data_IF_124154799170
#
_entry.id   IF_124154799170
#
_cell.length_a   1.000
_cell.length_b   1.000
_cell.length_c   1.000
_cell.angle_alpha   90.00
_cell.angle_beta   90.00
_cell.angle_gamma   90.00
#
_symmetry.space_group_name_H-M   'P 1'
#
loop_
_entity.id
_entity.type
_entity.pdbx_description
1 polymer ?
#
# COMPACT_ATOMS: atom_id res chain seq x y z
N UNK A 1 -22.11 13.04 5.09
CA UNK A 1 -23.45 13.18 3.99
C UNK A 1 -23.00 12.09 2.79
N UNK A 2 -23.66 11.14 3.43
CA UNK A 2 -23.27 9.85 2.04
C UNK A 2 -23.96 10.30 0.87
N UNK A 3 -23.21 10.31 -0.15
CA UNK A 3 -23.34 10.86 -1.12
C UNK A 3 -23.58 9.23 -2.25
N UNK A 4 -24.49 8.33 -2.01
CA UNK A 4 -24.99 7.45 -2.53
C UNK A 4 -25.01 7.16 -4.06
N UNK A 5 -23.92 7.47 -5.22
CA UNK A 5 -24.28 7.54 -6.75
C UNK A 5 -23.94 6.23 -7.03
N UNK A 6 -25.40 5.71 -7.31
CA UNK A 6 -25.80 4.73 -8.24
C UNK A 6 -25.27 4.98 -9.76
N UNK A 7 -24.51 4.46 -9.97
CA UNK A 7 -24.14 4.79 -11.56
C UNK A 7 -24.19 3.33 -12.49
N UNK A 8 -25.29 3.26 -13.36
CA UNK A 8 -25.69 3.10 -14.29
C UNK A 8 -24.28 2.60 -15.06
N UNK A 9 -23.95 1.18 -14.77
CA UNK A 9 -23.75 0.30 -16.40
C UNK A 9 -24.63 0.20 -17.45
N UNK A 10 -23.62 1.09 -18.05
CA UNK A 10 -23.93 1.27 -19.74
C UNK A 10 -22.73 -0.26 -20.23
N UNK A 11 -23.31 -0.62 -20.52
CA UNK A 11 -22.35 -2.21 -21.08
C UNK A 11 -22.18 -1.78 -22.21
N UNK A 12 -21.54 -0.41 -22.73
CA UNK A 12 -20.97 -0.42 -24.20
C UNK A 12 -20.67 -1.61 -25.12
N UNK A 13 -21.86 -2.18 -25.92
CA UNK A 13 -21.59 -3.05 -26.57
C UNK A 13 -20.16 -3.55 -27.36
N UNK A 14 -19.52 -4.65 -27.17
CA UNK A 14 -18.41 -5.13 -28.34
C UNK A 14 -18.25 -4.16 -29.87
N UNK A 15 -17.35 -3.46 -29.90
CA UNK A 15 -16.75 -2.60 -31.49
C UNK A 15 -16.57 -4.21 -32.39
N UNK A 16 -17.72 -4.50 -33.09
CA UNK A 16 -17.20 -5.22 -33.50
C UNK A 16 -16.33 -4.46 -35.40
N UNK A 17 -15.22 -5.53 -35.29
CA UNK A 17 -14.08 -4.61 -35.91
C UNK A 17 -14.65 -5.19 -37.53
N UNK A 18 -15.16 -4.10 -37.63
CA UNK A 18 -15.75 -4.72 -39.71
C UNK A 18 -14.56 -4.49 -40.67
N UNK A 19 -13.86 -6.01 -40.84
CA UNK A 19 -12.95 -5.70 -41.46
C UNK A 19 -13.39 -5.20 -43.12
N UNK A 20 -13.19 -4.38 -43.73
CA UNK A 20 -13.60 -3.82 -45.11
C UNK A 20 -12.64 -5.06 -46.29
N UNK A 21 -13.55 -5.94 -46.65
CA UNK A 21 -12.60 -6.62 -48.39
C UNK A 21 -13.15 -5.74 -49.28
N UNK A 22 -12.09 -5.34 -49.74
CA UNK A 22 -12.12 -4.72 -51.22
C UNK A 22 -13.13 -5.50 -52.12
N UNK A 23 -13.44 -4.83 -53.00
CA UNK A 23 -14.50 -4.93 -53.88
C UNK A 23 -15.77 -4.54 -54.85
N UNK A 24 -15.45 -3.39 -55.45
CA UNK A 24 -15.93 -3.18 -56.78
C UNK A 24 -15.83 -2.10 -57.71
N UNK A 25 -15.57 -2.15 -58.84
CA UNK A 25 -15.84 -0.68 -59.93
C UNK A 25 -17.25 -0.51 -59.95
N UNK A 26 -17.38 1.02 -59.84
CA UNK A 26 -18.31 1.78 -60.62
C UNK A 26 -17.93 2.47 -61.41
N UNK A 27 -17.49 2.64 -62.60
CA UNK A 27 -17.26 3.88 -63.59
C UNK A 27 -18.46 4.74 -63.54
N UNK A 28 -18.82 6.07 -63.05
CA UNK A 28 -19.57 6.96 -63.14
C UNK A 28 -18.55 8.80 -62.96
N UNK A 29 -18.52 9.18 -64.42
CA UNK A 29 -17.70 10.54 -64.84
C UNK A 29 -19.35 11.44 -64.17
N UNK A 30 -18.55 12.57 -63.28
CA UNK A 30 -19.41 13.82 -63.39
C UNK A 30 -18.04 14.73 -62.35
N UNK A 31 -17.33 15.63 -63.64
CA UNK A 31 -16.60 16.47 -63.24
C UNK A 31 -16.93 18.05 -62.28
N UNK A 32 -16.84 18.13 -61.15
CA UNK A 32 -16.74 19.70 -60.47
C UNK A 32 -17.12 19.61 -59.05
N UNK A 33 -16.15 19.95 -58.34
CA UNK A 33 -16.04 20.47 -56.90
C UNK A 33 -14.37 20.10 -56.59
N UNK A 34 -14.10 21.36 -56.56
CA UNK A 34 -12.58 21.70 -55.11
C UNK A 34 -13.20 21.76 -54.02
N UNK A 35 -13.72 20.56 -53.20
CA UNK A 35 -13.90 20.55 -51.82
C UNK A 35 -12.43 19.54 -51.66
N UNK A 36 -12.08 20.84 -50.37
CA UNK A 36 -10.27 19.99 -50.28
C UNK A 36 -11.09 19.67 -48.90
N UNK A 37 -10.88 18.38 -49.58
CA UNK A 37 -11.02 17.03 -48.31
C UNK A 37 -9.63 16.93 -47.75
N UNK A 38 -9.40 17.79 -46.69
CA UNK A 38 -8.44 17.59 -45.56
C UNK A 38 -9.44 16.36 -44.62
N UNK A 39 -9.20 15.25 -45.21
CA UNK A 39 -9.07 14.21 -44.81
C UNK A 39 -8.20 14.11 -43.59
N UNK A 40 -8.45 14.61 -42.35
CA UNK A 40 -7.93 14.36 -41.15
C UNK A 40 -8.08 13.00 -40.38
N UNK A 41 -7.82 12.02 -41.42
CA UNK A 41 -7.59 10.55 -40.19
C UNK A 41 -6.06 10.83 -39.67
N UNK A 42 -6.77 11.56 -38.24
CA UNK A 42 -6.22 11.27 -37.11
C UNK A 42 -6.60 10.05 -36.80
N UNK A 43 -5.89 9.43 -37.42
CA UNK A 43 -5.78 7.57 -36.32
C UNK A 43 -5.57 8.04 -35.27
N UNK A 44 -6.40 8.38 -34.90
CA UNK A 44 -5.87 8.31 -33.15
C UNK A 44 -5.53 7.42 -32.59
N UNK A 45 -3.82 6.73 -32.07
CA UNK A 45 -3.47 5.68 -31.54
C UNK A 45 -4.13 5.36 -30.17
N UNK A 46 -4.92 4.37 -31.09
CA UNK A 46 -5.66 3.59 -29.70
C UNK A 46 -5.14 4.20 -28.31
N UNK A 47 -6.07 4.43 -27.42
CA UNK A 47 -5.59 4.81 -25.99
C UNK A 47 -5.44 3.40 -25.61
N UNK A 48 -4.17 3.29 -24.55
CA UNK A 48 -3.62 2.50 -24.16
C UNK A 48 -3.77 2.25 -22.73
N UNK A 49 -4.17 1.19 -21.73
CA UNK A 49 -4.65 1.36 -20.61
C UNK A 49 -3.64 0.13 -19.93
N UNK A 50 -3.20 0.90 -18.56
CA UNK A 50 -2.53 0.09 -17.32
C UNK A 50 -3.40 0.67 -16.18
N UNK A 51 -3.22 -0.88 -15.54
CA UNK A 51 -3.59 -0.60 -14.10
C UNK A 51 -2.34 -0.50 -12.95
N UNK A 52 -2.68 0.91 -12.73
CA UNK A 52 -1.90 1.15 -11.00
C UNK A 52 -2.14 1.07 -10.07
N UNK A 53 -1.28 0.43 -8.94
CA UNK A 53 -1.95 0.45 -7.77
C UNK A 53 -0.56 0.94 -6.97
N UNK A 54 -0.76 1.65 -5.69
CA UNK A 54 0.13 2.19 -4.56
C UNK A 54 -0.01 2.19 -3.55
N UNK A 55 0.61 0.79 -2.99
CA UNK A 55 0.83 0.62 -1.76
C UNK A 55 2.13 0.97 -0.67
N UNK A 56 1.60 1.68 0.79
CA UNK A 56 2.88 1.58 1.53
C UNK A 56 3.90 0.69 2.28
N UNK A 57 5.20 0.61 2.10
CA UNK A 57 5.82 -0.33 2.03
C UNK A 57 6.97 -0.28 3.50
N UNK A 58 6.87 0.73 3.88
CA UNK A 58 7.18 1.13 5.51
C UNK A 58 6.38 0.67 6.36
N UNK A 59 6.69 0.44 7.52
CA UNK A 59 5.89 0.25 8.61
C UNK A 59 5.19 -0.57 9.53
N UNK A 60 5.82 -1.98 8.76
CA UNK A 60 5.21 -3.18 9.82
C UNK A 60 6.51 -3.07 11.27
N UNK A 61 6.48 -1.87 11.86
CA UNK A 61 6.88 -2.00 12.96
C UNK A 61 5.88 -2.90 13.92
N UNK A 62 6.48 -4.30 13.85
CA UNK A 62 5.97 -5.02 14.67
C UNK A 62 6.18 -4.59 16.17
N UNK A 63 5.56 -4.01 16.55
CA UNK A 63 4.83 -3.87 17.70
C UNK A 63 3.89 -4.71 18.01
N UNK A 64 4.47 -5.93 17.92
CA UNK A 64 4.02 -7.07 18.53
C UNK A 64 4.73 -7.14 19.81
N UNK A 65 4.05 -6.15 20.44
CA UNK A 65 3.61 -5.76 22.10
C UNK A 65 2.11 -6.73 21.87
N UNK A 66 2.42 -8.61 21.59
CA UNK A 66 2.24 -9.10 21.98
C UNK A 66 2.87 -9.35 23.52
N UNK A 67 2.44 -8.44 24.55
CA UNK A 67 1.17 -8.98 25.87
C UNK A 67 0.93 -9.83 25.68
N UNK A 68 1.18 -11.55 25.63
CA UNK A 68 0.87 -12.24 26.34
C UNK A 68 0.94 -11.73 27.46
N UNK A 69 -0.59 -11.05 28.11
CA UNK A 69 -1.05 -10.94 29.47
C UNK A 69 -1.62 -12.07 29.57
N UNK A 70 -1.31 -13.52 28.90
CA UNK A 70 -1.50 -15.07 29.61
C UNK A 70 -1.59 -14.93 31.22
N UNK A 71 -2.90 -13.87 31.57
CA UNK A 71 -3.31 -14.23 32.96
C UNK A 71 -3.81 -15.77 32.52
N UNK A 72 -3.24 -16.34 32.97
CA UNK A 72 -3.83 -17.76 33.26
C UNK A 72 -3.95 -17.82 34.98
N UNK A 73 -4.15 -16.81 35.66
CA UNK A 73 -5.74 -17.17 36.49
C UNK A 73 -6.22 -18.72 36.33
N UNK A 74 -5.44 -19.88 36.04
CA UNK A 74 -5.95 -21.00 36.96
C UNK A 74 -4.99 -21.66 37.80
N UNK A 75 -6.19 -20.71 39.01
CA UNK A 75 -6.04 -21.24 40.54
C UNK A 75 -6.26 -22.97 40.33
N UNK A 76 -5.12 -23.72 39.97
CA UNK A 76 -4.99 -25.33 39.95
C UNK A 76 -4.02 -25.58 41.38
N UNK A 77 -4.84 -25.72 42.48
CA UNK A 77 -4.66 -26.28 43.56
C UNK A 77 -4.63 -27.99 43.50
N UNK A 78 -3.55 -28.21 43.19
CA UNK A 78 -2.89 -29.69 42.92
C UNK A 78 -1.51 -29.99 43.62
N UNK A 79 -2.44 -30.02 45.16
CA UNK A 79 -1.10 -30.65 46.13
C UNK A 79 -0.84 -32.00 45.33
N UNK A 80 0.11 -32.17 45.01
CA UNK A 80 0.12 -33.79 44.66
C UNK A 80 1.98 -34.03 44.61
N UNK A 81 2.37 -34.04 45.77
CA UNK A 81 4.35 -34.48 45.64
C UNK A 81 4.26 -35.16 45.09
N UNK A 82 5.25 -34.69 43.64
CA UNK A 82 5.96 -36.07 42.25
C UNK A 82 7.31 -35.27 42.52
N UNK A 83 8.44 -35.59 43.56
CA UNK A 83 9.41 -36.43 43.32
C UNK A 83 9.66 -37.05 41.89
N UNK A 84 10.25 -36.24 41.19
CA UNK A 84 10.87 -37.19 39.81
C UNK A 84 12.06 -36.50 39.29
N UNK A 85 13.70 -36.01 39.20
CA UNK A 85 14.24 -35.49 39.15
C UNK A 85 14.31 -35.83 37.47
N UNK A 86 14.08 -34.77 36.97
CA UNK A 86 14.55 -34.63 35.16
C UNK A 86 15.22 -33.34 34.75
N UNK A 87 16.19 -33.30 35.34
CA UNK A 87 17.12 -32.86 34.98
C UNK A 87 17.50 -32.94 33.11
N UNK A 88 16.86 -32.44 32.08
CA UNK A 88 16.50 -32.50 31.04
C UNK A 88 16.89 -31.04 30.53
N UNK A 89 18.16 -30.99 30.75
CA UNK A 89 18.76 -29.72 30.06
C UNK A 89 18.45 -29.57 28.38
N UNK A 90 17.27 -28.86 27.70
CA UNK A 90 16.93 -28.57 27.01
C UNK A 90 17.80 -27.58 26.50
N UNK A 91 18.73 -27.41 26.38
CA UNK A 91 19.77 -26.52 25.86
C UNK A 91 19.22 -26.51 24.24
N UNK A 92 18.65 -25.77 24.15
CA UNK A 92 17.66 -25.13 22.89
C UNK A 92 18.59 -24.46 22.87
N UNK A 93 19.53 -24.65 21.94
CA UNK A 93 20.51 -23.91 21.02
C UNK A 93 19.94 -23.45 19.95
N UNK A 94 18.48 -22.90 19.86
CA UNK A 94 18.15 -22.43 18.65
C UNK A 94 19.21 -20.97 17.90
N UNK A 95 20.10 -21.42 17.59
CA UNK A 95 21.13 -20.97 16.66
C UNK A 95 20.18 -21.49 15.26
N UNK A 96 19.27 -19.90 15.46
CA UNK A 96 17.87 -18.90 14.55
C UNK A 96 19.13 -18.33 13.72
N UNK A 97 20.48 -18.89 13.42
CA UNK A 97 20.96 -18.36 12.28
C UNK A 97 20.03 -17.79 11.36
N UNK A 98 19.20 -17.02 11.62
CA UNK A 98 18.54 -16.09 10.73
C UNK A 98 19.54 -15.02 9.77
N UNK A 99 19.91 -15.53 9.09
CA UNK A 99 20.54 -14.90 7.57
C UNK A 99 19.65 -14.59 6.79
N UNK A 100 18.63 -13.53 7.84
CA UNK A 100 17.33 -13.16 6.71
C UNK A 100 18.66 -12.12 5.67
N UNK A 101 18.99 -12.37 4.56
CA UNK A 101 18.85 -12.27 3.05
C UNK A 101 18.47 -11.18 3.21
N UNK A 102 18.85 -9.50 3.72
CA UNK A 102 17.76 -8.54 3.57
C UNK A 102 17.67 -8.58 1.92
N UNK A 103 16.88 -9.07 1.35
CA UNK A 103 16.72 -8.77 -0.19
C UNK A 103 15.79 -7.65 0.02
N UNK A 104 16.18 -6.44 -0.60
CA UNK A 104 15.90 -5.05 -0.69
C UNK A 104 14.64 -4.98 -1.69
N UNK A 105 13.59 -5.75 -1.78
CA UNK A 105 12.55 -6.12 -2.28
C UNK A 105 11.43 -6.04 -1.05
N UNK A 106 10.10 -6.90 -1.78
CA UNK A 106 9.17 -7.19 -0.76
C UNK A 106 8.94 -8.50 -0.28
N UNK A 107 8.48 -8.19 0.60
CA UNK A 107 7.78 -9.63 1.67
C UNK A 107 7.15 -10.50 0.62
N UNK A 108 6.99 -11.61 0.26
CA UNK A 108 5.71 -12.54 0.24
C UNK A 108 4.26 -12.08 0.42
N UNK A 109 4.16 -11.92 2.13
CA UNK A 109 2.72 -11.63 2.29
C UNK A 109 2.09 -9.59 1.53
N UNK A 110 3.33 -9.24 1.21
CA UNK A 110 2.77 -8.02 0.88
C UNK A 110 2.65 -8.01 -0.45
N UNK A 111 3.43 -8.62 -1.42
CA UNK A 111 2.89 -8.84 -2.96
C UNK A 111 1.43 -9.79 -2.66
N UNK A 112 1.34 -10.54 -1.86
CA UNK A 112 -0.28 -11.46 -2.05
C UNK A 112 -0.76 -10.44 -1.38
N UNK A 113 -0.59 -9.02 -0.48
CA UNK A 113 -1.49 -8.02 -0.09
C UNK A 113 -2.21 -7.39 -1.40
N UNK A 114 -0.91 -6.73 -2.28
CA UNK A 114 -1.17 -6.04 -3.56
C UNK A 114 -2.23 -6.64 -4.38
N UNK A 115 -1.81 -7.69 -4.95
CA UNK A 115 -2.37 -8.99 -5.29
C UNK A 115 -4.13 -8.68 -5.09
N UNK A 116 -4.33 -8.69 -3.83
CA UNK A 116 -5.84 -8.82 -3.34
C UNK A 116 -6.50 -7.43 -3.87
N UNK A 117 -5.43 -6.46 -3.75
CA UNK A 117 -6.38 -5.48 -4.25
C UNK A 117 -6.61 -5.31 -5.81
N UNK A 118 -5.57 -5.83 -6.59
CA UNK A 118 -5.46 -5.60 -7.76
C UNK A 118 -6.38 -6.78 -8.55
N UNK A 119 -7.15 -8.14 -7.83
CA UNK A 119 -8.21 -8.86 -8.33
C UNK A 119 -9.42 -8.43 -8.84
N UNK A 120 -9.57 -8.09 -6.71
CA UNK A 120 -10.19 -8.09 -6.22
C UNK A 120 -11.35 -6.93 -6.12
N UNK A 121 -10.50 -5.17 -6.43
CA UNK A 121 -11.07 -3.85 -6.01
C UNK A 121 -11.61 -3.41 -7.72
N UNK A 122 -12.28 -2.43 -7.76
CA UNK A 122 -12.79 -1.70 -8.43
C UNK A 122 -11.96 -0.61 -8.79
N UNK A 123 -11.68 -0.62 -9.70
CA UNK A 123 -10.18 0.41 -10.56
C UNK A 123 -11.06 1.81 -10.98
N UNK A 124 -10.36 2.45 -10.37
CA UNK A 124 -10.81 4.23 -10.35
C UNK A 124 -10.60 4.99 -11.69
N UNK A 125 -10.79 5.35 -12.62
CA UNK A 125 -10.35 5.40 -14.13
C UNK A 125 -9.51 6.65 -14.10
N UNK A 126 -8.12 7.17 -14.32
CA UNK A 126 -7.48 8.37 -14.50
C UNK A 126 -6.98 8.27 -16.12
N UNK A 127 -6.72 9.54 -16.31
CA UNK A 127 -6.07 9.60 -17.80
C UNK A 127 -4.49 10.13 -17.85
N UNK A 128 -3.77 9.62 -17.79
CA UNK A 128 -2.36 10.16 -18.04
C UNK A 128 -1.73 11.42 -18.57
N UNK A 129 -0.75 12.59 -18.03
CA UNK A 129 -0.71 13.52 -18.49
C UNK A 129 0.70 12.75 -19.57
N UNK A 130 0.98 13.73 -20.72
CA UNK A 130 2.35 13.62 -21.72
C UNK A 130 3.50 14.03 -21.25
N UNK A 131 3.29 14.87 -20.28
CA UNK A 131 4.46 15.03 -18.83
C UNK A 131 4.16 14.78 -17.68
N UNK A 132 5.68 15.09 -16.83
CA UNK A 132 5.78 15.11 -15.32
C UNK A 132 4.94 16.04 -14.60
N UNK A 133 5.11 17.51 -15.27
CA UNK A 133 4.94 18.99 -14.68
C UNK A 133 3.16 18.83 -15.09
N UNK A 134 2.31 18.00 -15.88
CA UNK A 134 1.26 17.93 -16.17
C UNK A 134 0.21 16.63 -15.05
N UNK A 135 1.09 15.83 -14.86
CA UNK A 135 0.98 14.53 -14.00
C UNK A 135 -0.03 14.20 -13.51
N UNK A 136 -1.91 14.07 -13.44
CA UNK A 136 -2.58 14.22 -12.18
C UNK A 136 -1.94 13.30 -11.10
N UNK A 137 -1.95 13.98 -10.18
CA UNK A 137 -1.92 13.51 -8.85
C UNK A 137 -3.48 12.74 -8.08
N UNK A 138 -2.92 11.46 -7.72
CA UNK A 138 -3.12 10.58 -6.98
C UNK A 138 -2.47 10.58 -5.38
N UNK A 139 -3.50 10.05 -4.41
CA UNK A 139 -2.47 10.09 -3.17
C UNK A 139 -3.20 9.11 -2.17
N UNK A 140 -4.41 8.13 -2.52
CA UNK A 140 -5.29 7.04 -2.17
C UNK A 140 -3.91 5.58 -2.45
N UNK A 141 -3.47 5.39 -1.51
CA UNK A 141 -2.91 3.92 -0.70
C UNK A 141 -4.26 2.93 -1.22
N UNK A 142 -3.43 1.41 -1.66
CA UNK A 142 -4.04 0.32 -1.34
C UNK A 142 -5.57 0.19 -2.77
N UNK A 143 -5.72 1.57 -3.74
CA UNK A 143 -6.74 1.51 -4.48
C UNK A 143 -6.40 1.44 -5.89
N UNK A 144 -6.52 0.77 -6.62
CA UNK A 144 -5.96 0.30 -8.26
C UNK A 144 -6.75 1.74 -9.24
N UNK A 145 -5.97 2.14 -9.70
CA UNK A 145 -6.37 2.88 -11.01
C UNK A 145 -6.34 2.49 -12.44
N UNK A 146 -7.26 2.00 -13.07
CA UNK A 146 -7.70 2.24 -14.60
C UNK A 146 -6.72 3.80 -15.15
N UNK A 147 -5.60 3.77 -15.42
CA UNK A 147 -4.63 4.35 -16.51
C UNK A 147 -4.79 4.74 -17.66
N UNK A 148 -5.33 5.62 -18.36
CA UNK A 148 -5.44 5.38 -20.17
C UNK A 148 -4.62 6.39 -20.62
N UNK A 149 -3.60 6.10 -21.43
CA UNK A 149 -2.25 6.70 -22.29
C UNK A 149 -2.90 6.72 -23.30
N UNK A 150 -2.55 8.13 -23.79
CA UNK A 150 -2.54 8.97 -24.68
C UNK A 150 -0.92 8.89 -25.94
N UNK A 151 -1.13 7.15 -26.45
CA UNK A 151 0.37 7.01 -26.84
C UNK A 151 1.11 5.88 -26.69
N UNK A 152 2.28 5.87 -26.46
CA UNK A 152 3.15 4.87 -25.90
C UNK A 152 3.58 4.90 -24.41
N UNK A 153 3.64 6.07 -23.86
CA UNK A 153 4.02 6.63 -22.49
C UNK A 153 3.48 7.37 -21.68
N UNK A 154 2.78 7.63 -20.32
CA UNK A 154 2.05 8.60 -19.75
C UNK A 154 2.51 8.52 -18.45
N UNK A 155 2.13 9.82 -18.24
CA UNK A 155 3.08 10.35 -16.50
C UNK A 155 1.91 10.35 -15.45
N UNK A 156 1.48 9.91 -14.00
CA UNK A 156 0.92 9.40 -13.21
C UNK A 156 1.86 10.28 -11.75
N UNK A 157 1.33 11.05 -10.89
CA UNK A 157 2.23 11.75 -9.85
C UNK A 157 1.49 11.11 -8.71
N UNK A 158 2.51 10.68 -7.55
CA UNK A 158 1.68 10.37 -5.90
C UNK A 158 2.29 11.24 -5.15
N UNK A 159 1.36 11.68 -4.39
CA UNK A 159 1.76 12.26 -3.07
C UNK A 159 0.96 11.27 -1.99
N UNK A 160 1.74 11.56 -0.59
CA UNK A 160 1.78 11.00 0.19
C UNK A 160 0.67 11.58 1.04
N UNK A 161 -0.34 11.54 1.23
CA UNK A 161 -1.13 12.13 2.18
C UNK A 161 -0.61 12.49 3.30
N UNK A 162 -0.45 13.64 3.42
CA UNK A 162 0.00 14.46 4.63
C UNK A 162 -1.36 14.10 5.59
N UNK A 163 -1.61 13.06 6.74
CA UNK A 163 -2.52 12.72 7.53
C UNK A 163 -2.23 13.42 8.74
N UNK A 164 -1.77 14.89 8.61
CA UNK A 164 -1.13 15.81 9.65
C UNK A 164 -2.09 16.55 10.32
N UNK A 165 -3.13 16.45 10.10
CA UNK A 165 -4.29 16.44 10.82
C UNK A 165 -5.21 15.93 12.04
N UNK A 166 -4.43 14.58 12.47
CA UNK A 166 -5.17 14.03 13.56
C UNK A 166 -4.43 14.04 14.74
N UNK A 167 -4.48 15.84 14.96
CA UNK A 167 -4.08 15.74 16.70
C UNK A 167 -5.45 15.08 17.24
N UNK A 168 -5.12 13.75 17.27
CA UNK A 168 -5.64 13.32 18.36
C UNK A 168 -5.42 14.00 19.63
N UNK A 169 -6.05 15.18 20.05
CA UNK A 169 -6.22 16.11 21.26
C UNK A 169 -7.26 15.03 21.94
N UNK A 170 -6.97 13.42 22.14
CA UNK A 170 -7.62 12.69 23.06
C UNK A 170 -7.24 12.77 24.18
N UNK A 171 -7.42 14.08 24.68
CA UNK A 171 -8.03 14.08 26.31
C UNK A 171 -9.02 13.30 27.11
N UNK A 172 -8.11 11.87 26.91
CA UNK A 172 -8.93 10.88 27.21
C UNK A 172 -8.16 11.28 28.91
N UNK A 173 -9.52 12.21 29.59
CA UNK A 173 -9.26 12.32 31.16
C UNK A 173 -10.03 10.79 31.30
N UNK A 174 -9.42 10.33 31.71
CA UNK A 174 -9.79 8.97 32.57
C UNK A 174 -9.73 9.35 33.70
N UNK A 175 -11.02 10.22 34.06
CA UNK A 175 -11.87 9.93 35.19
C UNK A 175 -12.25 8.61 35.84
N UNK A 176 -11.97 7.42 35.40
CA UNK A 176 -11.90 6.49 35.92
C UNK A 176 -11.87 6.17 37.55
N UNK A 177 -12.99 7.28 38.13
CA UNK A 177 -12.97 6.73 39.33
C UNK A 177 -13.50 5.13 39.78
N UNK A 178 -13.01 4.51 39.71
CA UNK A 178 -12.73 3.19 40.54
C UNK A 178 -12.53 3.18 42.06
N UNK A 179 -13.51 3.37 42.44
CA UNK A 179 -13.53 3.45 43.61
C UNK A 179 -13.89 1.62 43.88
N UNK A 180 -13.42 0.94 43.79
CA UNK A 180 -13.12 -0.48 44.46
C UNK A 180 -12.99 -0.38 45.96
N UNK A 181 -14.08 -0.15 46.70
CA UNK A 181 -14.04 -0.51 48.13
C UNK A 181 -13.67 -2.22 48.25
N UNK A 182 -12.50 -2.99 48.59
CA UNK A 182 -12.32 -4.29 48.77
C UNK A 182 -11.61 -3.87 49.64
N UNK A 183 -12.22 -4.18 50.97
CA UNK A 183 -11.33 -4.18 52.29
C UNK A 183 -10.77 -5.81 52.14
N UNK A 184 -9.92 -5.35 51.94
CA UNK A 184 -8.56 -6.54 52.30
C UNK A 184 -7.31 -6.02 52.79
N UNK A 185 -8.02 -6.44 54.52
CA UNK A 185 -7.31 -5.91 55.92
C UNK A 185 -5.85 -7.07 55.68
N UNK A 186 -4.91 -7.06 55.22
CA UNK A 186 -3.59 -8.53 55.12
C UNK A 186 -2.65 -7.05 55.98
N UNK A 187 -2.59 -7.14 57.23
CA UNK A 187 -1.49 -7.02 58.10
C UNK A 187 -0.48 -7.82 57.67
N UNK A 188 0.46 -7.15 56.64
CA UNK A 188 1.97 -7.66 56.59
C UNK A 188 3.03 -6.41 56.43
N UNK A 189 3.34 -6.14 57.73
CA UNK A 189 4.52 -5.13 57.51
C UNK A 189 5.56 -5.54 56.75
N UNK A 190 5.99 -5.01 55.92
CA UNK A 190 7.44 -4.73 55.10
C UNK A 190 7.46 -3.61 54.86
N UNK A 191 7.92 -2.90 56.14
CA UNK A 191 8.82 -1.77 55.74
C UNK A 191 10.12 -1.31 55.05
N UNK A 192 9.51 -1.59 53.78
CA UNK A 192 10.92 -1.02 52.83
C UNK A 192 10.86 0.72 52.71
N UNK A 193 11.43 1.54 53.62
CA UNK A 193 11.91 2.64 53.16
C UNK A 193 13.15 2.67 52.11
N UNK A 194 12.37 2.91 50.85
CA UNK A 194 13.28 3.56 49.81
C UNK A 194 12.83 4.83 49.02
N UNK A 195 12.71 5.97 49.71
CA UNK A 195 12.57 7.34 48.85
C UNK A 195 13.76 7.32 48.25
N UNK A 196 13.19 7.03 46.96
CA UNK A 196 14.09 7.45 45.48
C UNK A 196 13.03 8.25 44.82
N UNK A 197 13.85 9.61 45.50
CA UNK A 197 12.91 10.88 44.54
C UNK A 197 13.98 10.62 43.26
N UNK A 198 13.76 9.77 42.45
CA UNK A 198 14.31 9.94 40.71
C UNK A 198 13.57 11.35 39.87
N UNK A 199 13.59 12.68 40.29
CA UNK A 199 13.64 13.87 39.94
C UNK A 199 14.77 13.40 38.23
N UNK A 200 14.00 12.39 37.21
CA UNK A 200 14.36 12.46 35.81
C UNK A 200 13.50 12.89 35.30
N UNK A 201 14.20 13.76 34.83
CA UNK A 201 13.95 15.07 33.83
C UNK A 201 14.72 14.51 32.81
N UNK A 202 14.23 13.46 31.93
CA UNK A 202 14.69 12.78 30.80
C UNK A 202 14.05 13.60 29.95
N UNK A 203 14.18 15.18 29.61
CA UNK A 203 14.08 15.67 27.94
C UNK A 203 14.79 14.75 27.00
N UNK A 204 14.30 13.51 26.67
CA UNK A 204 14.37 12.94 25.63
C UNK A 204 13.93 13.68 24.41
N UNK A 205 14.29 14.36 24.24
CA UNK A 205 14.94 15.10 22.41
C UNK A 205 14.79 13.64 22.12
N UNK A 206 13.86 12.75 21.18
CA UNK A 206 13.66 11.76 20.80
C UNK A 206 13.05 12.30 19.21
N UNK A 207 14.24 13.35 19.09
CA UNK A 207 14.13 13.25 17.51
C UNK A 207 13.76 11.16 16.74
N UNK A 208 12.62 11.17 16.88
CA UNK A 208 12.24 10.15 16.35
C UNK A 208 12.27 10.99 14.88
N UNK A 209 13.16 10.18 13.42
CA UNK A 209 13.49 10.38 12.47
C UNK A 209 12.42 9.07 12.03
N UNK A 210 11.66 10.08 11.47
CA UNK A 210 10.45 9.06 10.87
C UNK A 210 10.77 8.90 9.64
N UNK A 211 11.62 7.88 9.67
CA UNK A 211 12.37 7.29 8.64
C UNK A 211 11.61 6.40 7.86
N UNK A 212 10.75 5.80 8.07
CA UNK A 212 9.58 5.19 7.43
C UNK A 212 8.98 5.16 6.79
N UNK A 213 7.99 6.19 6.70
CA UNK A 213 6.53 6.92 6.36
C UNK A 213 6.58 7.09 4.97
N UNK A 214 8.08 7.12 3.97
CA UNK A 214 7.75 7.86 2.71
C UNK A 214 8.41 6.73 1.83
N UNK A 215 8.20 5.55 2.13
CA UNK A 215 8.65 4.32 0.88
C UNK A 215 6.94 3.80 0.75
N UNK A 216 7.04 3.45 -0.82
CA UNK A 216 6.15 2.85 -1.80
C UNK A 216 5.84 1.90 -2.94
N UNK A 217 5.65 1.09 -2.33
CA UNK A 217 5.38 -0.07 -3.35
C UNK A 217 4.68 0.47 -4.81
N UNK A 218 5.05 0.58 -5.81
CA UNK A 218 3.96 0.96 -7.32
C UNK A 218 4.03 -0.34 -7.77
N UNK A 219 2.83 -0.70 -8.09
CA UNK A 219 2.54 -1.96 -9.11
C UNK A 219 2.42 -1.47 -10.26
N UNK A 220 2.03 -2.15 -11.11
CA UNK A 220 1.43 -2.41 -13.12
C UNK A 220 0.94 -3.59 -13.04
N UNK A 221 -0.10 -3.13 -14.03
CA UNK A 221 -0.40 -4.37 -14.82
C UNK A 221 -1.15 -4.08 -16.28
N UNK A 222 -0.55 -5.31 -17.53
CA UNK A 222 -0.75 -4.37 -18.43
C UNK A 222 0.36 -3.31 -19.04
N UNK A 223 1.08 -3.46 -18.41
CA UNK A 223 2.42 -2.14 -18.62
C UNK A 223 3.56 -2.25 -17.79
N UNK A 224 4.75 -1.54 -18.00
CA UNK A 224 6.08 -0.97 -16.90
C UNK A 224 5.57 0.21 -16.42
N UNK A 225 6.38 0.09 -14.91
CA UNK A 225 6.72 1.46 -14.36
C UNK A 225 8.15 2.14 -14.22
N UNK A 226 8.56 3.05 -14.48
CA UNK A 226 9.51 3.90 -14.41
C UNK A 226 9.63 5.12 -13.79
N UNK A 227 10.35 5.37 -12.63
CA UNK A 227 10.13 6.24 -11.50
C UNK A 227 11.28 8.02 -12.25
N UNK A 228 9.94 8.75 -12.39
CA UNK A 228 10.83 9.80 -13.18
C UNK A 228 11.09 11.41 -12.79
N UNK A 229 10.52 11.15 -11.12
CA UNK A 229 10.99 11.97 -9.89
C UNK A 229 10.43 11.13 -8.74
N UNK A 230 11.39 10.94 -7.72
CA UNK A 230 11.68 10.30 -7.02
C UNK A 230 12.53 9.33 -6.73
N UNK A 231 13.05 8.56 -5.93
CA UNK A 231 14.11 7.35 -5.56
C UNK A 231 13.42 5.71 -5.62
N UNK A 232 14.12 5.33 -6.78
CA UNK A 232 13.87 4.24 -6.67
C UNK A 232 15.15 2.78 -6.02
N UNK A 233 14.44 2.41 -5.20
CA UNK A 233 15.14 1.48 -4.47
C UNK A 233 15.62 0.01 -4.93
N UNK A 234 14.19 -0.15 -5.63
CA UNK A 234 13.76 -1.39 -5.76
C UNK A 234 13.16 -1.79 -6.90
N UNK A 235 13.77 -2.67 -8.03
CA UNK A 235 12.01 -3.05 -8.85
C UNK A 235 12.89 -4.26 -9.41
N UNK A 236 10.92 -5.06 -10.04
CA UNK A 236 11.27 -6.35 -10.04
C UNK A 236 10.08 -6.39 -11.55
N UNK A 237 10.48 -7.11 -12.06
CA UNK A 237 9.22 -7.62 -13.47
C UNK A 237 9.34 -9.18 -13.32
N UNK A 238 7.73 -9.77 -13.35
CA UNK A 238 7.22 -10.58 -14.07
C UNK A 238 7.13 -11.83 -12.45
N UNK A 239 6.46 -10.67 -11.41
CA UNK A 239 6.01 -11.35 -10.12
C UNK A 239 5.12 -12.58 -10.41
N UNK A 240 5.62 -14.26 -10.58
CA UNK A 240 5.45 -15.03 -10.30
C UNK A 240 4.30 -15.51 -9.82
N UNK A 241 3.90 -15.49 -8.33
CA UNK A 241 2.95 -15.27 -7.65
C UNK A 241 1.70 -14.58 -7.95
N UNK A 242 1.50 -13.59 -8.70
CA UNK A 242 0.86 -12.83 -9.18
C UNK A 242 0.38 -12.73 -10.62
N UNK A 243 -0.71 -13.45 -11.19
CA UNK A 243 -0.82 -13.30 -12.79
C UNK A 243 -1.61 -12.03 -12.74
N UNK A 244 -1.93 -11.11 -12.27
CA UNK A 244 -2.17 -9.57 -11.94
C UNK A 244 -1.46 -8.39 -12.09
N UNK A 245 -0.01 -8.89 -12.04
CA UNK A 245 1.29 -7.94 -11.51
C UNK A 245 2.33 -7.95 -12.56
N UNK A 246 2.72 -7.47 -13.69
CA UNK A 246 3.74 -7.73 -14.43
C UNK A 246 5.03 -6.99 -13.61
N UNK A 247 4.86 -6.10 -13.32
CA UNK A 247 6.29 -4.80 -12.60
C UNK A 247 5.70 -4.45 -11.13
N UNK A 248 6.69 -4.49 -10.44
CA UNK A 248 6.61 -2.94 -9.10
C UNK A 248 7.57 -2.70 -9.00
N UNK A 249 7.88 -1.67 -8.54
CA UNK A 249 8.77 -0.22 -8.07
C UNK A 249 8.72 -0.39 -6.46
N UNK A 250 10.04 -0.18 -5.90
CA UNK A 250 9.91 0.44 -4.27
C UNK A 250 10.51 1.60 -4.20
N UNK A 251 9.61 2.88 -3.83
CA UNK A 251 9.90 4.41 -4.06
C UNK A 251 10.39 4.94 -3.43
N UNK A 252 11.12 5.27 -2.62
CA UNK A 252 11.41 6.82 -1.84
C UNK A 252 10.65 7.60 -2.00
N UNK A 253 9.47 8.71 -1.43
CA UNK A 253 9.36 10.30 -2.06
C UNK A 253 10.21 11.03 -1.72
N UNK A 254 10.12 11.78 -2.90
CA UNK A 254 11.15 13.24 -2.58
C UNK A 254 10.46 14.42 -2.48
N UNK A 255 9.92 14.51 -0.80
CA UNK A 255 9.28 15.57 -0.12
C UNK A 255 8.01 15.49 -0.10
N UNK A 256 7.48 14.21 0.04
CA UNK A 256 6.09 13.09 -0.08
C UNK A 256 5.31 13.17 -1.09
N UNK A 257 6.19 13.16 -2.39
CA UNK A 257 5.95 12.90 -4.24
C UNK A 257 7.29 12.34 -4.72
N UNK A 258 6.05 11.49 -5.73
CA UNK A 258 7.17 10.51 -6.58
C UNK A 258 6.07 10.79 -8.05
N UNK A 259 6.78 11.25 -8.94
CA UNK A 259 6.33 10.52 -10.49
C UNK A 259 7.04 9.54 -11.32
N UNK A 260 6.13 8.96 -11.22
CA UNK A 260 6.03 7.81 -12.35
C UNK A 260 5.86 7.79 -14.07
N UNK A 261 6.63 7.54 -14.26
CA UNK A 261 6.24 7.33 -16.12
C UNK A 261 5.90 5.72 -16.25
N UNK A 262 4.54 5.68 -16.90
CA UNK A 262 4.00 4.48 -17.31
C UNK A 262 3.88 4.00 -18.62
N UNK A 263 4.71 2.56 -18.75
CA UNK A 263 4.51 2.20 -20.66
C UNK A 263 3.57 1.19 -20.66
N UNK A 264 2.35 1.33 -21.45
CA UNK A 264 1.80 0.43 -21.99
C UNK A 264 2.03 -0.66 -22.92
N UNK A 265 1.73 -1.57 -22.90
CA UNK A 265 2.11 -3.22 -23.58
C UNK A 265 1.39 -3.60 -25.08
#
# INVERSE_FOLDING_TARGET
>A
MEQTRRRLLASTGGLLTASAFAGCLGDDDEAGANGDENGDENGGAAAASVTFLVEGVGGHDHDDDHDHDDDHDDDHDHDDDHDDDHDDDHDHDDDHDDDHDHDDGLSHDEIDHACGHMEYDDEDPIEAADSPEDAPVVSDTHQPFDVSIEGDTGYVAFEAGDDDDHDHDDDHDHDDDHDHDDDHDHDDDHDHDDDHDHDDDHDHDDDHDHGDGDTFAFFTAGGSVEIAEGHAGHSETGVEDCAGIDEYAIVELDHGRAVAELHAE
#
